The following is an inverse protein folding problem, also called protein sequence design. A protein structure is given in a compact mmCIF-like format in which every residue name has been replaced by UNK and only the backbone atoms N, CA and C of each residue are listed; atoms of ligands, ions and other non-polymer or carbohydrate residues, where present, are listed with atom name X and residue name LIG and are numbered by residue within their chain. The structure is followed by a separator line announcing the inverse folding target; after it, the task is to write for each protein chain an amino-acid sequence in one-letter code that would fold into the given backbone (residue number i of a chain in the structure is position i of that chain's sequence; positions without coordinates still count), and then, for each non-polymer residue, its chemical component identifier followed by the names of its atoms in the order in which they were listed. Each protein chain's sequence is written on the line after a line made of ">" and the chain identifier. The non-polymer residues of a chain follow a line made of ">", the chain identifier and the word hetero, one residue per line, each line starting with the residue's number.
data_IF_334006859620
#
_entry.id   IF_334006859620
#
_cell.length_a   1.000
_cell.length_b   1.000
_cell.length_c   1.000
_cell.angle_alpha   90.00
_cell.angle_beta   90.00
_cell.angle_gamma   90.00
#
_symmetry.space_group_name_H-M   'P 1'
#
loop_
_entity.id
_entity.type
_entity.pdbx_description
1 polymer ?
#
# COMPACT_ATOMS: atom_id res chain seq x y z
N UNK A 1 -10.37 8.65 12.86
CA UNK A 1 -11.49 8.62 13.64
C UNK A 1 -12.68 8.53 12.53
N UNK A 2 -12.88 9.06 11.54
CA UNK A 2 -13.81 8.90 10.37
C UNK A 2 -14.17 8.18 9.71
N UNK A 3 -13.42 7.08 9.22
CA UNK A 3 -13.20 6.03 8.59
C UNK A 3 -13.33 4.46 9.15
N UNK A 4 -13.04 4.61 10.64
CA UNK A 4 -13.12 3.46 11.46
C UNK A 4 -14.41 3.01 11.37
N UNK A 5 -14.95 1.58 11.89
CA UNK A 5 -16.33 1.70 11.71
C UNK A 5 -16.56 1.66 13.55
N UNK A 6 -15.59 1.09 14.12
CA UNK A 6 -15.88 1.43 15.59
C UNK A 6 -14.48 2.34 16.39
N UNK A 7 -14.89 2.57 17.37
CA UNK A 7 -13.71 3.08 18.08
C UNK A 7 -12.58 2.10 18.65
N UNK A 8 -13.10 1.23 18.63
CA UNK A 8 -12.38 0.31 18.70
C UNK A 8 -10.90 -0.34 17.66
N UNK A 9 -11.61 -0.22 16.30
CA UNK A 9 -10.76 -0.47 15.39
C UNK A 9 -9.86 1.35 14.99
N UNK A 10 -10.53 2.06 15.34
CA UNK A 10 -9.58 3.12 15.65
C UNK A 10 -8.46 3.46 16.28
N UNK A 11 -8.56 2.75 17.89
CA UNK A 11 -7.37 2.27 18.95
C UNK A 11 -6.74 1.41 17.76
N UNK A 12 -6.76 0.46 17.27
CA UNK A 12 -6.45 -0.74 17.10
C UNK A 12 -5.71 -0.23 15.72
N UNK A 13 -5.70 0.88 14.71
CA UNK A 13 -5.42 1.49 14.01
C UNK A 13 -4.38 2.16 14.03
N UNK A 14 -4.54 3.29 15.03
CA UNK A 14 -3.38 4.23 16.08
C UNK A 14 -2.73 3.32 16.75
N UNK A 15 -2.73 2.48 17.19
CA UNK A 15 -1.74 1.04 17.94
C UNK A 15 -0.57 0.99 16.26
N UNK A 16 -1.49 0.48 15.40
CA UNK A 16 -0.77 -0.53 14.45
C UNK A 16 0.69 0.19 13.66
N UNK A 17 -0.15 1.60 13.71
CA UNK A 17 0.97 2.79 13.11
C UNK A 17 2.48 3.01 14.36
N UNK A 18 1.79 3.55 15.56
CA UNK A 18 2.81 3.59 16.67
C UNK A 18 3.39 2.25 17.17
N UNK A 19 2.88 1.45 17.15
CA UNK A 19 4.02 0.23 17.18
C UNK A 19 5.26 -0.77 16.45
N UNK A 20 4.79 0.38 14.81
CA UNK A 20 6.37 0.89 14.07
C UNK A 20 7.00 1.84 14.20
N UNK A 21 6.31 2.66 14.50
CA UNK A 21 7.52 3.50 15.16
C UNK A 21 8.38 3.38 16.88
N UNK A 22 7.52 2.30 17.68
CA UNK A 22 7.81 2.33 18.83
C UNK A 22 9.05 0.79 18.44
N UNK A 23 8.71 -0.12 17.18
CA UNK A 23 10.13 -0.73 17.10
C UNK A 23 10.98 -0.39 16.76
N UNK A 24 10.80 0.64 15.54
CA UNK A 24 12.58 1.23 15.29
C UNK A 24 13.04 1.90 16.71
N UNK A 25 12.30 2.60 17.56
CA UNK A 25 12.63 3.13 18.59
C UNK A 25 13.65 2.14 19.48
N UNK A 26 12.54 0.57 19.81
CA UNK A 26 13.34 -0.33 20.70
C UNK A 26 14.59 -0.93 19.78
N UNK A 27 14.62 -0.63 19.13
CA UNK A 27 16.14 -0.74 18.00
C UNK A 27 17.00 -0.56 17.58
N UNK A 28 16.76 1.09 18.85
CA UNK A 28 17.88 1.81 18.54
C UNK A 28 18.20 2.52 16.82
N UNK A 29 16.75 2.24 15.80
CA UNK A 29 17.37 2.97 14.41
C UNK A 29 16.23 4.23 14.46
N UNK A 30 16.69 4.57 13.23
CA UNK A 30 16.14 5.67 12.69
C UNK A 30 14.83 5.12 11.78
N UNK A 31 13.88 5.84 11.23
CA UNK A 31 12.82 5.90 10.23
C UNK A 31 13.88 6.55 9.25
N UNK A 32 14.39 6.93 8.53
CA UNK A 32 15.35 7.27 7.39
C UNK A 32 15.36 7.00 6.20
N UNK A 33 15.69 7.98 5.45
CA UNK A 33 15.50 7.23 3.61
C UNK A 33 13.84 7.03 3.18
N UNK A 34 12.81 7.50 4.07
CA UNK A 34 11.56 8.12 3.96
C UNK A 34 11.39 9.22 3.87
N UNK A 35 10.82 9.90 2.71
CA UNK A 35 11.03 8.88 1.24
C UNK A 35 12.47 8.41 0.80
N UNK A 36 12.24 7.56 -0.11
CA UNK A 36 13.88 7.21 -0.85
C UNK A 36 13.98 8.36 -1.80
N UNK A 37 15.11 7.98 -1.97
CA UNK A 37 16.17 9.10 -3.34
C UNK A 37 15.47 8.65 -4.46
N UNK A 38 14.48 7.74 -4.85
CA UNK A 38 13.71 7.81 -6.12
C UNK A 38 12.75 8.07 -5.81
N UNK A 39 11.58 8.20 -4.62
CA UNK A 39 10.40 8.76 -4.56
C UNK A 39 10.75 10.43 -4.36
N UNK A 40 12.15 10.62 -4.21
CA UNK A 40 12.05 11.96 -4.30
C UNK A 40 12.10 12.77 -5.55
N UNK A 41 13.18 12.15 -6.13
CA UNK A 41 13.26 12.42 -7.90
C UNK A 41 11.80 12.06 -8.56
N UNK A 42 10.95 11.98 -7.79
CA UNK A 42 9.29 11.48 -8.65
C UNK A 42 8.57 12.18 -7.55
N UNK A 43 9.10 13.65 -7.19
CA UNK A 43 8.16 14.65 -6.69
C UNK A 43 7.99 14.42 -5.02
N UNK A 44 7.95 13.46 -4.15
CA UNK A 44 7.26 13.16 -3.34
C UNK A 44 9.14 13.80 -2.73
N UNK A 45 8.81 15.13 -1.79
CA UNK A 45 9.76 15.52 -1.36
C UNK A 45 9.83 14.94 0.36
N UNK A 46 8.82 14.96 1.53
CA UNK A 46 8.60 14.60 2.54
C UNK A 46 7.70 13.57 3.08
N UNK A 47 8.08 13.18 4.32
CA UNK A 47 7.06 11.90 4.90
C UNK A 47 5.67 12.47 4.54
N UNK A 48 5.60 13.40 5.17
CA UNK A 48 3.99 14.09 5.24
C UNK A 48 3.60 13.74 3.90
N UNK A 49 3.87 13.91 2.67
CA UNK A 49 3.69 14.07 1.12
C UNK A 49 2.88 12.63 0.92
N UNK A 50 4.39 12.03 1.61
CA UNK A 50 4.04 9.99 1.63
C UNK A 50 3.31 9.46 1.75
N UNK A 51 3.46 10.06 3.52
CA UNK A 51 2.13 9.67 4.24
C UNK A 51 0.55 9.70 3.78
N UNK A 52 0.29 11.25 3.47
CA UNK A 52 -0.54 11.76 2.59
C UNK A 52 -1.35 10.81 1.47
N UNK A 53 -0.55 10.58 0.53
CA UNK A 53 -0.20 9.79 -0.27
C UNK A 53 -0.76 8.29 0.13
N UNK A 54 -0.44 7.90 0.67
CA UNK A 54 -0.60 6.43 1.43
C UNK A 54 -2.31 6.50 2.05
N UNK A 55 -2.77 7.03 2.66
CA UNK A 55 -3.92 7.25 3.31
C UNK A 55 -5.23 7.50 1.87
N UNK A 56 -4.56 8.28 0.92
CA UNK A 56 -5.71 8.67 0.03
C UNK A 56 -5.74 7.64 -0.90
N UNK A 57 -4.50 6.76 -1.23
CA UNK A 57 -5.14 5.29 -1.65
C UNK A 57 -5.49 4.20 -1.08
N UNK A 58 -5.42 4.19 -0.02
CA UNK A 58 -6.90 3.90 0.58
C UNK A 58 -7.97 3.84 0.31
N UNK A 59 -8.48 4.38 -0.41
CA UNK A 59 -9.46 5.08 -0.79
C UNK A 59 -10.40 5.74 0.40
N UNK A 60 -11.86 5.12 0.46
CA UNK A 60 -12.95 5.63 1.09
C UNK A 60 -14.00 5.03 1.94
N UNK A 61 -13.44 3.54 2.04
CA UNK A 61 -14.29 2.94 2.06
C UNK A 61 -14.21 2.60 4.04
N UNK A 62 -15.03 2.01 5.09
CA UNK A 62 -14.68 2.34 6.04
C UNK A 62 -13.81 0.85 6.16
N UNK A 63 -13.13 1.18 7.71
CA UNK A 63 -11.94 0.18 7.88
C UNK A 63 -12.63 -1.09 9.22
N UNK A 64 -12.53 -1.82 8.54
CA UNK A 64 -13.81 -2.51 10.16
C UNK A 64 -12.90 -3.37 10.76
N UNK A 65 -11.33 -3.58 10.60
CA UNK A 65 -10.01 -4.22 11.50
C UNK A 65 -8.90 -4.07 11.23
N UNK A 66 -8.09 -4.32 12.14
CA UNK A 66 -6.36 -4.66 11.75
C UNK A 66 -6.04 -6.01 11.85
N UNK A 67 -5.22 -6.50 11.21
CA UNK A 67 -4.81 -8.36 11.56
C UNK A 67 -3.30 -7.66 11.75
N UNK A 68 -2.90 -8.59 13.14
CA UNK A 68 -1.47 -8.82 13.23
C UNK A 68 -1.04 -9.53 12.22
N UNK A 69 0.71 -9.59 12.04
CA UNK A 69 1.18 -10.13 11.61
C UNK A 69 0.83 -11.93 11.22
N UNK A 70 0.55 -12.38 9.91
CA UNK A 70 0.33 -13.99 10.11
C UNK A 70 -1.30 -14.31 10.34
N UNK A 71 -1.93 -12.88 10.79
CA UNK A 71 -3.57 -13.12 11.32
C UNK A 71 -4.38 -13.64 9.75
N UNK A 72 -5.66 -14.45 9.83
CA UNK A 72 -6.03 -14.78 8.63
C UNK A 72 -7.58 -13.51 8.56
N UNK A 73 -7.95 -13.11 7.64
CA UNK A 73 -8.88 -12.46 7.56
C UNK A 73 -10.19 -13.27 7.87
N UNK A 74 -10.86 -12.76 8.61
CA UNK A 74 -12.32 -14.02 9.39
C UNK A 74 -13.19 -13.16 8.38
N UNK A 75 -13.38 -11.84 8.37
CA UNK A 75 -14.68 -10.98 8.24
C UNK A 75 -14.25 -10.18 6.40
N UNK A 76 -15.57 -9.54 6.04
CA UNK A 76 -15.31 -8.75 4.53
C UNK A 76 -15.65 -7.73 4.94
N UNK A 77 -14.83 -6.88 4.26
CA UNK A 77 -14.15 -5.63 3.95
C UNK A 77 -12.49 -5.08 4.42
N UNK A 78 -12.83 -3.69 4.36
CA UNK A 78 -11.70 -3.12 4.49
C UNK A 78 -10.46 -3.43 5.51
N UNK A 79 -9.61 -4.25 5.73
CA UNK A 79 -8.59 -4.22 6.78
C UNK A 79 -7.43 -4.15 6.70
N UNK A 80 -6.28 -3.17 8.00
CA UNK A 80 -5.18 -3.06 7.61
C UNK A 80 -4.42 -4.20 8.42
N UNK A 81 -3.62 -4.45 7.31
CA UNK A 81 -2.24 -5.74 7.71
C UNK A 81 -0.96 -5.54 8.05
N UNK A 82 -0.89 -5.68 9.73
CA UNK A 82 0.71 -5.54 10.05
C UNK A 82 1.35 -6.23 9.28
N UNK A 83 2.49 -5.80 8.35
CA UNK A 83 3.79 -6.51 7.61
C UNK A 83 4.47 -5.32 7.60
N UNK A 84 5.84 -6.19 7.25
CA UNK A 84 6.90 -5.41 6.62
C UNK A 84 6.97 -4.85 5.88
N UNK A 85 7.41 -3.60 5.27
CA UNK A 85 7.16 -3.07 4.37
C UNK A 85 8.23 -3.42 3.23
N UNK A 86 8.83 -4.24 2.98
CA UNK A 86 9.42 -4.80 1.70
C UNK A 86 8.15 -5.26 1.03
N UNK A 87 8.44 -5.51 -0.63
CA UNK A 87 7.21 -5.83 -0.99
C UNK A 87 6.71 -7.39 -1.53
N UNK A 88 7.82 -8.24 -1.59
CA UNK A 88 7.84 -9.45 -1.18
C UNK A 88 7.50 -9.83 0.14
N UNK A 89 7.26 -9.36 0.94
CA UNK A 89 7.46 -10.25 2.43
C UNK A 89 6.04 -9.62 2.50
N UNK A 90 5.51 -8.06 2.28
CA UNK A 90 4.20 -7.52 2.64
C UNK A 90 3.22 -8.31 1.46
N UNK A 91 3.60 -8.67 0.59
CA UNK A 91 2.55 -9.27 -0.39
C UNK A 91 2.52 -10.79 -0.27
N UNK A 92 3.55 -11.60 0.53
CA UNK A 92 3.17 -12.83 0.93
C UNK A 92 2.45 -12.87 1.87
N UNK A 93 2.49 -11.46 3.15
CA UNK A 93 1.40 -12.04 4.28
C UNK A 93 0.29 -11.58 3.92
N UNK A 94 -0.46 -10.85 2.91
CA UNK A 94 -1.90 -11.00 2.59
C UNK A 94 -2.10 -12.14 2.27
N UNK A 95 -1.21 -12.59 1.08
CA UNK A 95 -1.59 -14.48 0.55
C UNK A 95 -2.00 -15.10 1.63
N UNK A 96 -0.93 -14.69 2.81
CA UNK A 96 -1.21 -15.64 4.24
C UNK A 96 -2.12 -15.22 4.81
N UNK A 97 -2.43 -14.16 4.88
CA UNK A 97 -3.89 -13.24 5.66
C UNK A 97 -5.34 -13.95 4.95
N UNK A 98 -5.09 -14.76 3.51
CA UNK A 98 -6.09 -15.16 3.03
C UNK A 98 -6.27 -14.34 1.42
N UNK A 99 -5.81 -13.67 1.38
CA UNK A 99 -6.16 -12.98 -0.30
C UNK A 99 -6.04 -13.85 -1.08
N UNK A 100 -7.17 -13.91 -2.28
CA UNK A 100 -7.07 -14.49 -3.64
C UNK A 100 -6.74 -14.03 -4.87
N UNK A 101 -5.86 -12.63 -4.58
CA UNK A 101 -5.03 -11.65 -5.90
C UNK A 101 -4.82 -10.87 -5.06
N UNK A 102 -3.60 -10.46 -5.50
CA UNK A 102 -2.91 -9.06 -4.95
C UNK A 102 -2.65 -7.85 -6.39
N UNK A 103 -3.38 -7.05 -5.98
CA UNK A 103 -3.24 -5.61 -7.14
C UNK A 103 -2.08 -5.16 -6.64
N UNK A 104 -1.05 -5.13 -7.19
CA UNK A 104 0.23 -4.38 -6.79
C UNK A 104 0.49 -3.31 -7.88
N UNK A 105 0.15 -2.17 -7.49
CA UNK A 105 0.25 -0.93 -7.70
C UNK A 105 2.05 -0.93 -8.22
N UNK A 106 2.47 0.06 -9.37
CA UNK A 106 4.12 0.09 -9.84
C UNK A 106 4.16 1.71 -9.90
N UNK A 107 5.07 2.38 -9.92
CA UNK A 107 5.72 3.71 -10.83
C UNK A 107 6.44 3.31 -11.05
N UNK A 108 7.36 2.18 -11.33
CA UNK A 108 8.25 1.90 -11.76
C UNK A 108 8.80 0.39 -12.37
N UNK A 109 8.22 -0.41 -11.98
CA UNK A 109 7.82 -1.06 -12.71
C UNK A 109 8.74 -2.71 -11.81
N UNK A 110 8.39 -3.54 -11.25
CA UNK A 110 9.08 -4.72 -10.54
C UNK A 110 8.78 -5.98 -11.29
N UNK A 111 9.57 -6.74 -11.33
CA UNK A 111 9.41 -8.46 -11.85
C UNK A 111 8.56 -9.46 -10.62
N UNK A 112 8.45 -8.56 -10.01
CA UNK A 112 8.05 -9.26 -8.57
C UNK A 112 6.53 -10.04 -8.70
N UNK A 113 6.35 -11.07 -8.39
CA UNK A 113 5.14 -11.24 -8.04
C UNK A 113 4.79 -12.60 -6.65
N UNK A 114 3.83 -12.34 -6.12
CA UNK A 114 3.66 -13.33 -4.85
C UNK A 114 3.28 -14.79 -5.16
N UNK A 115 2.63 -15.82 -4.00
CA UNK A 115 2.42 -17.09 -4.33
C UNK A 115 1.03 -17.12 -4.75
N UNK A 116 -0.05 -16.03 -4.74
CA UNK A 116 -1.12 -15.74 -5.22
C UNK A 116 -0.96 -14.91 -6.30
N UNK A 117 -2.57 -15.24 -7.51
CA UNK A 117 -2.26 -14.31 -8.94
C UNK A 117 -1.85 -13.02 -8.04
N UNK A 118 -1.11 -12.47 -9.04
CA UNK A 118 -0.50 -11.03 -9.14
C UNK A 118 -1.08 -9.92 -9.89
N UNK A 119 -2.17 -9.19 -10.12
CA UNK A 119 -2.24 -8.42 -11.12
C UNK A 119 -1.42 -7.05 -11.05
N UNK A 120 -0.66 -6.43 -11.75
CA UNK A 120 0.59 -5.36 -12.04
C UNK A 120 -0.30 -4.27 -12.52
N UNK A 121 -0.33 -3.22 -11.72
CA UNK A 121 -0.68 -1.86 -12.24
C UNK A 121 0.09 -0.92 -12.57
N UNK A 122 0.23 -0.40 -13.38
CA UNK A 122 1.09 0.39 -14.12
C UNK A 122 0.44 2.11 -13.12
N UNK A 123 1.24 2.46 -12.89
CA UNK A 123 0.65 4.60 -12.45
C UNK A 123 0.67 5.58 -13.14
N UNK A 124 1.44 5.00 -14.43
CA UNK A 124 1.49 5.96 -15.85
C UNK A 124 1.90 5.40 -16.81
N UNK A 125 1.45 5.68 -17.89
CA UNK A 125 1.46 4.95 -19.17
C UNK A 125 3.07 4.31 -19.97
N UNK A 126 3.74 5.87 -19.27
CA UNK A 126 5.26 5.41 -19.92
C UNK A 126 5.87 4.25 -19.45
N UNK A 127 5.35 4.01 -18.03
CA UNK A 127 5.59 2.78 -17.57
C UNK A 127 5.11 1.39 -18.21
N UNK A 128 3.86 1.22 -18.90
CA UNK A 128 2.83 0.46 -19.14
C UNK A 128 3.70 -0.02 -21.06
N UNK A 129 4.09 1.02 -21.31
CA UNK A 129 4.16 0.98 -22.67
C UNK A 129 5.55 0.48 -22.44
N UNK A 130 6.99 1.11 -21.92
CA UNK A 130 8.34 0.58 -21.55
C UNK A 130 8.18 -1.25 -21.32
N UNK A 131 7.34 -1.14 -20.41
CA UNK A 131 7.67 -2.93 -19.78
C UNK A 131 5.67 -3.75 -19.91
N UNK A 132 5.76 -3.76 -21.04
CA UNK A 132 4.07 -4.78 -21.63
C UNK A 132 4.59 -5.95 -20.83
N UNK A 133 5.33 -6.68 -20.71
CA UNK A 133 5.32 -7.89 -20.69
C UNK A 133 5.22 -8.15 -18.73
N UNK A 134 5.35 -6.70 -18.47
CA UNK A 134 5.28 -6.83 -16.79
C UNK A 134 4.15 -6.18 -16.13
N UNK A 135 3.55 -5.56 -16.91
CA UNK A 135 2.34 -4.68 -16.29
C UNK A 135 0.74 -5.34 -17.14
N UNK A 136 -0.38 -5.96 -16.24
CA UNK A 136 -1.20 -6.08 -16.59
C UNK A 136 -2.15 -5.30 -16.93
N UNK A 137 -2.35 -4.08 -16.25
CA UNK A 137 -2.93 -2.66 -16.21
C UNK A 137 -2.51 -1.55 -16.58
N UNK A 138 -2.94 -0.29 -16.99
CA UNK A 138 -2.10 0.91 -17.32
C UNK A 138 -3.54 1.57 -16.83
N UNK A 139 -2.42 2.52 -15.60
CA UNK A 139 -4.19 2.96 -15.13
C UNK A 139 -3.67 4.78 -15.00
N UNK A 140 -2.25 5.03 -15.90
CA UNK A 140 -2.46 6.61 -16.36
C UNK A 140 -3.65 6.46 -17.49
N UNK A 141 -4.15 5.75 -17.86
CA UNK A 141 -4.70 6.42 -18.70
C UNK A 141 -6.28 6.67 -18.24
N UNK A 142 -6.73 6.50 -16.77
CA UNK A 142 -7.70 7.05 -15.97
C UNK A 142 -7.24 8.74 -15.73
N UNK A 143 -5.76 9.14 -15.35
CA UNK A 143 -5.45 10.18 -15.72
C UNK A 143 -6.38 10.53 -16.61
N UNK A 144 -6.29 10.63 -18.05
CA UNK A 144 -6.49 11.28 -19.16
C UNK A 144 -8.27 11.74 -19.73
N UNK A 145 -8.95 10.39 -18.78
CA UNK A 145 -10.44 10.05 -18.59
C UNK A 145 -11.14 11.63 -17.53
N UNK A 146 -10.66 11.42 -16.26
CA UNK A 146 -10.76 12.79 -15.60
C UNK A 146 -10.62 13.98 -15.80
N UNK A 147 -9.34 14.07 -17.04
CA UNK A 147 -9.77 15.25 -17.59
C UNK A 147 -10.43 15.91 -18.63
N UNK A 148 -11.33 14.92 -19.44
CA UNK A 148 -12.23 14.85 -20.63
C UNK A 148 -14.24 15.23 -20.25
N UNK A 149 -13.45 15.12 -18.47
CA UNK A 149 -14.96 15.34 -18.04
C UNK A 149 -14.94 17.06 -17.03
N UNK A 150 -14.09 17.41 -16.72
CA UNK A 150 -13.61 18.78 -15.92
C UNK A 150 -14.28 19.86 -17.29
#
# INVERSE_FOLDING_TARGET
>A
MNRCESEEVFHQTVHLINDFKEYFQRHGQTIYENPSPGNKKGGISSLEDKSLGCTQKSGQAPIRGVLAYGKRICQKGLHLLSAPGNDLVASTALAASGAQIVLFTTGRGTPFACPVPTVKLSSNSQLAQRKQNWIDFDCGVLTEIGRAHV
#
